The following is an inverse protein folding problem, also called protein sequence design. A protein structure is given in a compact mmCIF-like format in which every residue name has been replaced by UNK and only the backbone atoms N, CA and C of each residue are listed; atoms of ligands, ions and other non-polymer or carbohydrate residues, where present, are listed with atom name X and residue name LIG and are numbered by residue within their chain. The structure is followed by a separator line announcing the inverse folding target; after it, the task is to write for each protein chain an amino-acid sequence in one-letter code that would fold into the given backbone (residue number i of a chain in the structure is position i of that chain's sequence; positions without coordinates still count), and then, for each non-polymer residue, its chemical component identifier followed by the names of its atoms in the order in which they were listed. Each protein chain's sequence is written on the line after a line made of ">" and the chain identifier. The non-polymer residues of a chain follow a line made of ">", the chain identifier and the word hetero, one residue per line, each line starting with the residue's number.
data_IF_723670899640
#
_entry.id   IF_723670899640
#
_cell.length_a   1.000
_cell.length_b   1.000
_cell.length_c   1.000
_cell.angle_alpha   90.00
_cell.angle_beta   90.00
_cell.angle_gamma   90.00
#
_symmetry.space_group_name_H-M   'P 1'
#
loop_
_entity.id
_entity.type
_entity.pdbx_description
1 polymer ?
#
# COMPACT_ATOMS: atom_id res chain seq x y z
N UNK A 1 -46.37 10.91 -2.06
CA UNK A 1 -45.26 10.91 -0.90
C UNK A 1 -43.91 10.02 -1.62
N UNK A 2 -42.82 10.87 -0.89
CA UNK A 2 -41.71 10.21 -1.66
C UNK A 2 -41.52 8.92 -0.43
N UNK A 3 -41.07 7.71 -0.76
CA UNK A 3 -40.76 6.44 0.17
C UNK A 3 -39.40 6.85 -0.05
N UNK A 4 -38.88 7.03 1.28
CA UNK A 4 -37.65 7.03 2.26
C UNK A 4 -37.00 5.70 1.88
N UNK A 5 -36.03 6.31 0.31
CA UNK A 5 -34.73 4.97 -0.20
C UNK A 5 -34.53 4.36 1.45
N UNK A 6 -34.54 3.48 1.63
CA UNK A 6 -34.03 2.76 2.88
C UNK A 6 -32.59 2.69 2.17
N UNK A 7 -31.26 3.32 2.62
CA UNK A 7 -30.25 3.65 2.21
C UNK A 7 -29.55 1.86 2.85
N UNK A 8 -29.45 1.38 2.16
CA UNK A 8 -29.07 -0.29 2.36
C UNK A 8 -28.00 0.18 3.46
N UNK A 9 -28.01 -0.27 4.40
CA UNK A 9 -26.55 -0.87 5.48
C UNK A 9 -26.01 -1.62 5.18
N UNK A 10 -24.95 -0.92 5.19
CA UNK A 10 -23.60 -2.13 4.07
C UNK A 10 -22.89 -2.24 5.77
N UNK A 11 -22.88 -3.66 5.99
CA UNK A 11 -22.39 -4.36 6.89
C UNK A 11 -21.13 -5.09 6.26
N UNK A 12 -20.19 -5.74 6.87
CA UNK A 12 -18.63 -6.56 6.67
C UNK A 12 -19.15 -7.69 6.64
N UNK A 13 -18.60 -7.98 5.66
CA UNK A 13 -19.05 -9.89 5.06
C UNK A 13 -18.35 -11.03 5.96
N UNK A 14 -17.56 -10.60 7.04
CA UNK A 14 -16.52 -11.57 7.68
C UNK A 14 -16.76 -11.44 9.11
N UNK A 15 -17.23 -10.01 9.59
CA UNK A 15 -17.71 -10.18 10.94
C UNK A 15 -19.27 -9.19 11.34
N UNK A 16 -19.93 -9.11 10.31
CA UNK A 16 -21.52 -8.61 9.90
C UNK A 16 -21.89 -7.87 10.37
N UNK A 17 -20.74 -6.35 11.13
CA UNK A 17 -20.82 -5.41 11.78
C UNK A 17 -20.85 -4.09 10.86
N UNK A 18 -21.87 -3.16 10.95
CA UNK A 18 -22.46 -2.10 10.47
C UNK A 18 -21.40 -0.99 9.88
N UNK A 19 -21.58 -0.48 9.15
CA UNK A 19 -20.59 0.95 8.91
C UNK A 19 -20.56 1.96 9.83
N UNK A 20 -21.46 1.65 10.93
CA UNK A 20 -21.45 3.03 12.27
C UNK A 20 -20.40 2.20 13.10
N UNK A 21 -20.34 1.17 13.55
CA UNK A 21 -19.48 0.16 14.40
C UNK A 21 -18.32 0.37 13.91
N UNK A 22 -17.92 0.11 12.44
CA UNK A 22 -16.73 -0.57 11.71
C UNK A 22 -16.16 0.75 10.90
N UNK A 23 -14.98 0.65 10.24
CA UNK A 23 -14.70 1.68 9.20
C UNK A 23 -14.59 0.22 8.27
N UNK A 24 -15.67 0.38 7.16
CA UNK A 24 -16.03 -0.37 5.96
C UNK A 24 -15.33 0.34 5.00
N UNK A 25 -14.52 -0.83 3.98
CA UNK A 25 -13.95 -0.79 2.90
C UNK A 25 -14.53 -1.42 1.64
N UNK A 26 -15.01 -0.63 1.26
CA UNK A 26 -15.90 -1.07 -0.15
C UNK A 26 -14.74 -2.22 -1.26
N UNK A 27 -15.22 -2.96 -1.99
CA UNK A 27 -14.54 -4.06 -2.98
C UNK A 27 -15.46 -3.74 -4.31
N UNK A 28 -15.05 -4.25 -5.55
CA UNK A 28 -15.53 -4.35 -6.41
C UNK A 28 -17.04 -5.81 -5.89
N UNK A 29 -18.28 -5.31 -6.73
CA UNK A 29 -19.15 -6.37 -6.57
C UNK A 29 -19.71 -6.46 -5.19
N UNK A 30 -20.02 -5.40 -4.64
CA UNK A 30 -20.64 -5.27 -3.41
C UNK A 30 -20.45 -5.85 -1.90
N UNK A 31 -19.13 -6.06 -2.46
CA UNK A 31 -18.38 -7.31 -0.94
C UNK A 31 -17.40 -6.13 -0.23
N UNK A 32 -17.86 -5.81 1.15
CA UNK A 32 -17.44 -4.84 2.06
C UNK A 32 -16.45 -5.93 2.93
N UNK A 33 -15.38 -5.00 3.64
CA UNK A 33 -14.82 -5.97 4.42
C UNK A 33 -13.97 -4.53 5.43
N UNK A 34 -13.97 -5.06 6.94
CA UNK A 34 -13.48 -3.84 7.86
C UNK A 34 -12.35 -3.97 8.14
N UNK A 35 -11.53 -2.69 8.91
CA UNK A 35 -10.15 -2.70 8.90
C UNK A 35 -10.23 -3.92 10.20
N UNK A 36 -10.70 -4.06 11.20
CA UNK A 36 -10.19 -5.22 12.48
C UNK A 36 -10.39 -6.31 11.97
N UNK A 37 -11.08 -6.93 10.61
CA UNK A 37 -11.25 -7.95 9.72
C UNK A 37 -10.06 -8.21 8.95
N UNK A 38 -9.59 -7.14 8.08
CA UNK A 38 -8.46 -6.93 7.57
C UNK A 38 -6.94 -6.91 8.57
N UNK A 39 -6.75 -6.85 9.38
CA UNK A 39 -5.98 -6.73 10.76
C UNK A 39 -5.39 -7.97 10.86
N UNK A 40 -6.98 -8.95 11.09
CA UNK A 40 -6.61 -10.34 11.68
C UNK A 40 -6.78 -11.25 10.75
N UNK A 41 -6.75 -11.21 9.49
CA UNK A 41 -6.19 -11.76 7.95
C UNK A 41 -5.20 -11.52 8.24
N UNK A 42 -4.58 -10.22 8.18
CA UNK A 42 -2.85 -10.20 8.29
C UNK A 42 -2.20 -10.87 8.93
N UNK A 43 -2.37 -10.96 10.14
CA UNK A 43 -1.99 -12.12 11.55
C UNK A 43 -1.83 -12.99 10.89
N UNK A 44 -2.84 -13.39 10.84
CA UNK A 44 -3.11 -14.89 10.11
C UNK A 44 -2.32 -15.64 8.96
N UNK A 45 -2.22 -14.55 7.88
CA UNK A 45 -1.38 -14.92 6.66
C UNK A 45 0.13 -14.50 7.37
N UNK A 46 0.35 -13.63 7.90
CA UNK A 46 2.03 -13.75 8.48
C UNK A 46 2.44 -15.11 9.10
N UNK A 47 1.26 -15.80 10.06
CA UNK A 47 1.71 -16.96 10.66
C UNK A 47 2.47 -18.14 9.50
N UNK A 48 1.66 -18.32 8.23
CA UNK A 48 1.65 -19.30 7.54
C UNK A 48 2.72 -18.66 6.00
N UNK A 49 3.26 -17.48 6.41
CA UNK A 49 4.49 -17.16 5.09
C UNK A 49 5.98 -17.86 5.59
N UNK A 50 6.19 -18.46 4.18
CA UNK A 50 7.43 -18.87 4.76
C UNK A 50 8.55 -17.89 4.98
N UNK A 51 9.59 -17.91 5.34
CA UNK A 51 10.69 -17.22 5.48
C UNK A 51 11.50 -16.74 4.10
N UNK A 52 10.90 -14.89 4.00
CA UNK A 52 10.78 -14.14 3.41
C UNK A 52 12.27 -14.61 2.22
N UNK A 53 11.99 -14.90 1.41
CA UNK A 53 13.13 -14.88 0.34
C UNK A 53 13.04 -13.54 -0.18
N UNK A 54 13.92 -12.67 -0.44
CA UNK A 54 14.37 -11.43 -0.38
C UNK A 54 13.02 -11.18 -1.97
N UNK A 55 12.29 -10.06 -1.83
CA UNK A 55 11.32 -9.84 -2.42
C UNK A 55 12.36 -9.20 -3.07
N UNK A 56 12.05 -9.61 -4.81
CA UNK A 56 12.20 -8.49 -5.99
C UNK A 56 11.90 -7.40 -5.82
N UNK A 57 12.73 -6.45 -5.17
CA UNK A 57 11.83 -4.97 -5.29
C UNK A 57 12.49 -4.63 -6.28
N UNK A 58 11.98 -3.77 -7.23
CA UNK A 58 12.14 -2.90 -8.95
C UNK A 58 13.52 -2.49 -8.42
N UNK A 59 14.42 -2.37 -9.26
CA UNK A 59 16.07 -1.85 -8.72
C UNK A 59 15.30 -0.03 -8.46
N UNK A 60 15.62 0.77 -7.73
CA UNK A 60 15.28 2.20 -7.68
C UNK A 60 16.05 2.47 -9.13
N UNK A 61 15.35 3.91 -9.46
CA UNK A 61 16.04 4.21 -10.93
C UNK A 61 17.52 5.34 -10.55
N UNK A 62 18.27 5.01 -11.46
CA UNK A 62 19.44 5.92 -11.48
C UNK A 62 19.83 7.25 -11.67
N UNK A 63 19.12 7.83 -10.54
CA UNK A 63 18.66 9.63 -10.69
C UNK A 63 20.21 10.01 -10.31
N UNK A 64 20.30 10.71 -11.62
CA UNK A 64 21.34 12.10 -11.84
C UNK A 64 22.70 12.05 -11.45
N UNK A 65 23.39 11.32 -12.53
CA UNK A 65 24.78 12.23 -12.84
C UNK A 65 24.79 13.06 -13.33
N UNK A 66 24.90 14.26 -12.24
CA UNK A 66 25.37 15.59 -12.92
C UNK A 66 26.77 15.12 -13.27
N UNK A 67 27.31 15.57 -14.69
CA UNK A 67 28.15 15.81 -15.21
C UNK A 67 28.97 16.60 -14.43
N UNK A 68 30.24 16.71 -13.63
CA UNK A 68 31.57 17.61 -13.40
C UNK A 68 32.09 17.13 -14.71
N UNK A 69 31.93 17.67 -15.60
CA UNK A 69 33.42 17.39 -16.56
C UNK A 69 33.39 19.26 -16.77
N UNK A 70 34.32 19.01 -15.88
CA UNK A 70 35.20 20.64 -15.72
C UNK A 70 36.76 20.24 -16.44
N UNK A 71 36.51 20.24 -17.41
CA UNK A 71 38.13 20.94 -17.90
C UNK A 71 39.32 20.77 -17.16
N UNK A 72 39.97 19.55 -17.30
CA UNK A 72 41.53 19.43 -16.94
C UNK A 72 42.14 21.31 -17.87
N UNK A 73 43.13 21.79 -17.21
CA UNK A 73 44.35 22.82 -17.57
C UNK A 73 44.70 23.61 -16.59
N UNK A 74 45.54 23.34 -16.47
CA UNK A 74 46.72 24.04 -15.74
C UNK A 74 46.73 23.53 -14.14
N UNK A 75 47.57 23.25 -13.69
CA UNK A 75 49.39 23.05 -13.91
C UNK A 75 49.94 22.22 -13.46
N UNK A 76 51.08 21.60 -14.19
CA UNK A 76 52.24 20.88 -14.08
C UNK A 76 52.97 21.92 -13.18
N UNK A 77 54.24 21.35 -12.59
CA UNK A 77 55.36 21.75 -11.78
C UNK A 77 54.94 21.15 -10.57
N UNK A 78 55.68 20.70 -9.83
CA UNK A 78 57.12 19.76 -9.78
C UNK A 78 58.03 20.81 -9.34
N UNK A 79 57.89 21.27 -8.07
CA UNK A 79 59.47 21.62 -7.39
C UNK A 79 59.28 20.73 -5.54
#
# INVERSE_FOLDING_TARGET
>A
MIRAVDRPVRRCSFCGKAQGEVRLVAGPSDVYICNLCVALCNEILAHDAPPELPQRTPPEPPGQRSGQGHLSRTEVISS
#
